data_IF_914668376268
#
_entry.id   IF_914668376268
#
_cell.length_a   1.000
_cell.length_b   1.000
_cell.length_c   1.000
_cell.angle_alpha   90.00
_cell.angle_beta   90.00
_cell.angle_gamma   90.00
#
_symmetry.space_group_name_H-M   'P 1'
#
loop_
_entity.id
_entity.type
_entity.pdbx_description
1 polymer ?
#
# COMPACT_ATOMS: atom_id res chain seq x y z
N UNK A 1 1.48 -67.51 40.78
CA UNK A 1 1.01 -66.34 40.63
C UNK A 1 1.82 -64.96 41.18
N UNK A 2 2.92 -64.25 40.64
CA UNK A 2 3.14 -63.51 40.97
C UNK A 2 3.42 -62.78 39.68
N UNK A 3 2.72 -61.25 39.91
CA UNK A 3 2.03 -60.52 38.65
C UNK A 3 3.63 -59.95 38.79
N UNK A 4 4.52 -59.48 38.03
CA UNK A 4 5.47 -58.59 37.35
C UNK A 4 4.86 -57.12 36.99
N UNK A 5 4.80 -55.67 37.45
CA UNK A 5 4.59 -54.45 37.02
C UNK A 5 5.99 -54.49 36.00
N UNK A 6 5.92 -54.12 34.50
CA UNK A 6 6.88 -53.67 33.59
C UNK A 6 6.47 -52.18 33.63
N UNK A 7 7.83 -51.40 34.24
CA UNK A 7 7.73 -50.16 34.76
C UNK A 7 8.09 -49.54 32.95
N UNK A 8 7.03 -49.06 31.94
CA UNK A 8 7.81 -47.84 31.20
C UNK A 8 8.15 -46.63 31.38
N UNK A 9 9.43 -46.61 31.03
CA UNK A 9 10.24 -45.19 31.38
C UNK A 9 9.73 -44.49 29.60
N UNK A 10 8.98 -43.41 30.41
CA UNK A 10 8.51 -42.16 29.23
C UNK A 10 9.87 -41.05 29.22
N UNK A 11 9.95 -41.61 28.15
CA UNK A 11 11.44 -40.33 27.38
C UNK A 11 10.74 -39.02 27.31
N UNK A 12 11.24 -38.35 27.82
CA UNK A 12 10.89 -36.56 27.56
C UNK A 12 11.99 -35.70 26.97
N UNK A 13 11.39 -36.23 25.40
CA UNK A 13 12.18 -35.59 24.40
C UNK A 13 12.29 -34.16 24.60
N UNK A 14 13.66 -33.31 24.59
CA UNK A 14 13.09 -31.59 24.89
C UNK A 14 12.67 -30.99 23.33
N UNK A 15 11.33 -30.30 23.31
CA UNK A 15 11.06 -30.00 22.00
C UNK A 15 12.08 -28.75 21.43
N UNK A 16 12.47 -29.34 20.30
CA UNK A 16 13.59 -27.93 19.91
C UNK A 16 12.42 -26.74 19.86
N UNK A 17 12.43 -25.78 20.38
CA UNK A 17 11.78 -24.39 19.61
C UNK A 17 12.56 -24.19 18.73
N UNK A 18 11.57 -24.15 17.66
CA UNK A 18 12.49 -23.73 16.45
C UNK A 18 12.51 -22.30 17.11
N UNK A 19 14.18 -21.95 16.02
CA UNK A 19 13.95 -20.43 16.42
C UNK A 19 13.70 -19.58 15.93
N UNK A 20 13.24 -18.28 16.25
CA UNK A 20 12.70 -17.29 15.13
C UNK A 20 13.55 -17.13 14.47
N UNK A 21 13.01 -17.21 13.19
CA UNK A 21 13.96 -16.65 11.72
C UNK A 21 14.63 -15.65 12.21
N UNK A 22 15.63 -15.65 12.06
CA UNK A 22 16.65 -14.33 12.25
C UNK A 22 16.25 -13.08 11.04
N UNK A 23 16.38 -11.95 11.64
CA UNK A 23 15.55 -10.82 11.02
C UNK A 23 16.56 -10.23 9.98
N UNK A 24 16.56 -10.59 8.75
CA UNK A 24 17.24 -10.19 7.81
C UNK A 24 17.25 -8.93 6.75
N UNK A 25 16.99 -7.63 7.05
CA UNK A 25 16.73 -6.88 6.35
C UNK A 25 17.26 -6.53 5.13
N UNK A 26 18.66 -6.28 5.30
CA UNK A 26 19.57 -6.11 4.10
C UNK A 26 19.01 -7.39 2.94
N UNK A 27 18.53 -9.04 2.92
CA UNK A 27 18.30 -9.71 2.02
C UNK A 27 16.87 -9.40 1.78
N UNK A 28 16.36 -9.15 2.53
CA UNK A 28 14.64 -8.29 2.09
C UNK A 28 14.73 -7.18 1.25
N UNK A 29 15.80 -6.36 1.37
CA UNK A 29 15.87 -5.34 0.63
C UNK A 29 16.49 -5.49 -1.11
N UNK A 30 17.25 -6.58 -1.06
CA UNK A 30 18.18 -7.27 -2.58
C UNK A 30 17.07 -7.74 -3.55
N UNK A 31 16.22 -8.66 -2.41
CA UNK A 31 14.47 -9.16 -2.95
C UNK A 31 13.72 -8.16 -3.28
N UNK A 32 13.23 -7.11 -2.49
CA UNK A 32 12.55 -7.21 -3.13
C UNK A 32 12.53 -5.15 -3.73
N UNK A 33 13.55 -4.77 -3.37
CA UNK A 33 13.99 -3.58 -4.92
C UNK A 33 13.44 -3.39 -6.18
N UNK A 34 14.11 -4.83 -6.65
CA UNK A 34 13.45 -5.08 -8.06
C UNK A 34 12.21 -4.65 -8.05
N UNK A 35 11.11 -4.86 -7.67
CA UNK A 35 9.49 -4.61 -7.56
C UNK A 35 9.10 -3.17 -7.05
N UNK A 36 9.88 -2.52 -6.46
CA UNK A 36 9.77 -1.12 -5.98
C UNK A 36 10.02 -0.58 -7.33
N UNK A 37 9.04 0.33 -8.27
CA UNK A 37 9.48 1.31 -9.47
C UNK A 37 8.61 2.42 -8.88
N UNK A 38 8.90 3.40 -9.98
CA UNK A 38 8.89 4.75 -9.97
C UNK A 38 7.43 5.04 -10.96
N UNK A 39 6.73 5.69 -10.40
CA UNK A 39 5.54 6.14 -11.60
C UNK A 39 5.48 7.51 -11.57
N UNK A 40 5.82 7.73 -12.68
CA UNK A 40 5.16 9.09 -13.32
C UNK A 40 3.93 9.95 -13.12
N UNK A 41 2.99 10.10 -12.78
CA UNK A 41 1.53 10.24 -12.79
C UNK A 41 1.11 12.12 -13.06
N UNK A 42 0.92 12.25 -14.38
CA UNK A 42 0.62 13.70 -14.93
C UNK A 42 -1.35 13.41 -14.62
N UNK A 43 -1.42 14.16 -13.91
CA UNK A 43 -2.85 14.63 -13.32
C UNK A 43 -3.59 15.76 -13.98
N UNK A 44 -4.92 16.14 -14.25
CA UNK A 44 -5.33 17.41 -14.48
C UNK A 44 -6.62 17.19 -13.56
N UNK A 45 -6.74 18.40 -12.60
CA UNK A 45 -7.25 18.85 -11.74
C UNK A 45 -8.58 19.84 -11.95
N UNK A 46 -9.77 19.34 -11.76
CA UNK A 46 -10.37 20.90 -11.97
C UNK A 46 -11.57 20.68 -10.63
N UNK A 47 -11.24 22.06 -10.57
CA UNK A 47 -12.42 22.43 -9.10
C UNK A 47 -13.43 22.85 -8.99
N UNK A 48 -14.53 22.41 -8.49
CA UNK A 48 -16.05 22.65 -8.23
C UNK A 48 -16.76 24.43 -8.52
N UNK A 49 -15.38 24.99 -8.49
CA UNK A 49 -15.79 26.09 -7.89
C UNK A 49 -15.32 27.06 -9.12
N UNK A 50 -15.40 26.85 -10.01
CA UNK A 50 -14.66 27.51 -11.14
C UNK A 50 -13.40 27.44 -11.19
N UNK A 51 -12.50 27.85 -12.36
CA UNK A 51 -10.88 28.05 -12.30
C UNK A 51 -10.49 27.32 -13.86
N UNK A 52 -9.67 27.66 -14.16
CA UNK A 52 -8.75 27.20 -15.24
C UNK A 52 -8.03 25.58 -14.66
N UNK A 53 -8.08 24.57 -15.06
CA UNK A 53 -7.94 23.07 -14.57
C UNK A 53 -6.54 23.10 -14.76
N UNK A 54 -6.10 22.70 -13.46
CA UNK A 54 -4.58 22.59 -13.56
C UNK A 54 -3.88 21.25 -13.75
N UNK A 55 -2.84 21.24 -14.14
CA UNK A 55 -2.16 20.26 -14.76
C UNK A 55 -1.04 19.92 -13.63
N UNK A 56 -0.41 18.87 -12.82
CA UNK A 56 0.67 18.37 -11.83
C UNK A 56 0.92 17.42 -12.69
N UNK A 57 2.37 17.66 -12.38
CA UNK A 57 3.03 16.01 -12.96
C UNK A 57 3.57 15.55 -11.46
N UNK A 58 3.92 14.46 -10.75
CA UNK A 58 4.41 13.94 -9.65
C UNK A 58 4.96 12.88 -9.87
N UNK A 59 6.12 12.51 -9.24
CA UNK A 59 6.57 11.12 -8.96
C UNK A 59 6.82 10.51 -8.33
N UNK A 60 6.00 9.43 -8.16
CA UNK A 60 5.02 8.44 -6.92
C UNK A 60 5.89 7.10 -6.93
N UNK A 61 6.02 6.33 -5.95
CA UNK A 61 6.00 4.90 -6.09
C UNK A 61 5.27 3.42 -5.89
N UNK A 62 5.56 2.72 -6.55
CA UNK A 62 4.51 1.62 -6.11
C UNK A 62 5.16 0.26 -6.27
N UNK A 63 4.62 -0.76 -6.40
CA UNK A 63 5.01 -1.93 -5.93
C UNK A 63 4.17 -3.04 -7.15
N UNK A 64 5.31 -3.75 -8.05
CA UNK A 64 4.86 -4.70 -8.97
C UNK A 64 4.09 -5.72 -7.89
N UNK A 65 3.05 -6.13 -8.00
CA UNK A 65 2.43 -6.84 -7.40
C UNK A 65 1.80 -8.50 -8.85
N UNK A 66 2.32 -7.97 -9.95
CA UNK A 66 2.32 -9.41 -11.07
C UNK A 66 3.20 -9.27 -11.81
N UNK A 67 3.42 -10.53 -12.07
CA UNK A 67 4.80 -10.63 -13.48
C UNK A 67 4.15 -9.44 -14.70
N UNK A 68 3.22 -9.59 -14.52
CA UNK A 68 2.35 -9.36 -16.36
C UNK A 68 2.98 -7.41 -16.47
N UNK A 69 2.99 -6.96 -15.10
CA UNK A 69 2.92 -5.93 -14.91
C UNK A 69 1.75 -4.28 -14.28
N UNK A 70 1.34 -5.30 -13.26
CA UNK A 70 0.30 -4.58 -12.49
C UNK A 70 1.15 -4.22 -11.54
N UNK A 71 0.77 -2.82 -11.25
CA UNK A 71 1.15 -2.06 -9.83
C UNK A 71 0.34 -1.55 -9.16
N UNK A 72 0.44 -1.71 -7.59
CA UNK A 72 -0.04 -1.53 -6.37
C UNK A 72 0.40 0.34 -6.43
N UNK A 73 -0.13 1.00 -5.90
CA UNK A 73 0.17 2.34 -5.48
C UNK A 73 -0.65 3.10 -4.69
N UNK A 74 -0.99 3.95 -4.10
CA UNK A 74 -1.39 4.55 -3.31
C UNK A 74 -2.59 5.24 -3.89
N UNK A 75 -4.09 5.17 -3.30
CA UNK A 75 -5.07 5.66 -4.11
C UNK A 75 -5.30 7.24 -3.86
N UNK A 76 -4.90 7.45 -2.68
CA UNK A 76 -4.77 9.26 -2.73
C UNK A 76 -4.21 10.27 -3.88
N UNK A 77 -3.15 9.26 -4.40
CA UNK A 77 -2.74 10.07 -5.80
C UNK A 77 -3.86 10.57 -6.51
N UNK A 78 -4.88 9.50 -7.17
CA UNK A 78 -5.49 9.80 -8.02
C UNK A 78 -7.37 10.70 -7.39
N UNK A 79 -7.53 10.36 -6.27
CA UNK A 79 -8.28 10.70 -5.94
C UNK A 79 -8.42 11.70 -4.13
N UNK A 80 -7.22 12.75 -4.44
CA UNK A 80 -7.42 13.11 -3.36
C UNK A 80 -8.41 13.91 -2.31
N UNK A 81 -9.95 13.46 -2.86
CA UNK A 81 -10.93 14.13 -2.47
C UNK A 81 -10.93 13.90 -0.93
N UNK A 82 -10.45 12.62 -0.59
CA UNK A 82 -10.14 12.05 0.56
C UNK A 82 -9.67 13.10 1.61
N UNK A 83 -8.27 13.42 1.16
CA UNK A 83 -7.77 14.26 2.16
C UNK A 83 -8.03 15.85 2.02
N UNK A 84 -8.11 15.94 1.08
CA UNK A 84 -9.42 17.25 1.03
C UNK A 84 -10.86 17.57 2.08
N UNK A 85 -11.26 16.14 2.48
CA UNK A 85 -12.09 16.32 3.40
C UNK A 85 -12.10 16.63 4.33
N UNK A 86 -10.54 15.66 4.96
CA UNK A 86 -9.58 16.27 5.79
C UNK A 86 -9.52 17.83 5.93
N UNK A 87 -9.45 18.42 5.11
CA UNK A 87 -8.75 19.74 5.37
C UNK A 87 -10.31 20.82 4.84
N UNK A 88 -11.33 20.23 4.98
CA UNK A 88 -12.58 20.99 4.31
C UNK A 88 -13.01 21.98 5.68
N UNK A 89 -13.15 20.19 6.75
CA UNK A 89 -13.71 20.27 7.62
C UNK A 89 -13.98 21.60 8.74
N UNK A 90 -13.23 22.76 8.25
CA UNK A 90 -13.20 24.17 8.70
C UNK A 90 -13.84 25.13 8.04
N UNK A 91 -13.78 24.90 6.79
CA UNK A 91 -14.19 26.04 5.88
C UNK A 91 -15.32 25.54 5.43
N UNK A 92 -16.84 25.71 5.51
CA UNK A 92 -18.08 25.11 5.33
C UNK A 92 -18.29 25.15 3.99
N UNK A 93 -17.45 25.00 2.75
CA UNK A 93 -17.56 24.69 1.04
C UNK A 93 -16.91 23.08 0.85
N UNK A 94 -18.05 22.65 0.56
CA UNK A 94 -17.81 21.09 -0.35
C UNK A 94 -16.83 21.55 -1.37
N UNK A 95 -15.67 21.78 -1.16
CA UNK A 95 -14.69 21.78 -2.56
C UNK A 95 -14.82 20.32 -3.13
N UNK A 96 -14.99 20.01 -4.43
CA UNK A 96 -15.24 18.56 -4.76
C UNK A 96 -13.89 19.03 -5.93
N UNK A 97 -13.45 18.37 -5.76
CA UNK A 97 -11.62 18.33 -7.29
C UNK A 97 -11.93 17.20 -7.76
N UNK A 98 -12.22 17.18 -9.24
CA UNK A 98 -12.52 15.85 -10.17
C UNK A 98 -10.75 16.33 -10.78
N UNK A 99 -10.14 15.01 -10.37
CA UNK A 99 -9.04 14.54 -10.96
C UNK A 99 -8.79 13.48 -11.74
N UNK A 100 -8.45 13.98 -12.98
CA UNK A 100 -8.31 12.87 -14.20
C UNK A 100 -6.59 12.56 -14.81
N UNK A 101 -6.25 11.38 -14.55
CA UNK A 101 -5.13 11.14 -15.30
C UNK A 101 -4.91 11.14 -16.53
N UNK A 102 -4.34 11.84 -16.67
CA UNK A 102 -3.59 12.37 -18.07
C UNK A 102 -2.80 11.74 -19.12
N UNK A 103 -1.78 11.48 -18.36
CA UNK A 103 -0.54 10.63 -18.75
C UNK A 103 0.06 9.28 -17.55
N UNK A 104 0.09 8.37 -17.40
CA UNK A 104 1.15 7.56 -16.28
C UNK A 104 1.76 6.81 -17.51
N UNK A 105 3.59 6.86 -16.53
CA UNK A 105 4.41 6.33 -17.46
C UNK A 105 5.16 5.65 -16.17
N UNK A 106 5.63 4.86 -16.06
CA UNK A 106 6.64 3.56 -15.25
C UNK A 106 7.80 3.65 -15.47
N UNK A 107 9.10 3.69 -15.12
CA UNK A 107 10.07 3.17 -15.09
C UNK A 107 11.13 2.63 -14.04
N UNK A 108 11.69 1.83 -14.37
CA UNK A 108 12.30 0.60 -13.67
C UNK A 108 14.04 0.92 -13.15
N UNK A 109 14.16 1.14 -11.74
CA UNK A 109 15.32 1.04 -11.35
C UNK A 109 16.64 0.50 -12.36
N UNK A 110 17.58 1.38 -12.91
CA UNK A 110 18.61 0.98 -13.59
C UNK A 110 18.18 1.17 -14.99
N UNK A 111 16.97 1.23 -15.20
CA UNK A 111 16.34 1.66 -16.68
C UNK A 111 15.54 3.26 -16.47
N UNK A 112 15.82 4.24 -17.13
CA UNK A 112 15.05 5.38 -17.24
C UNK A 112 13.77 5.51 -18.32
N UNK A 113 14.09 3.71 -19.00
CA UNK A 113 13.06 4.51 -20.14
C UNK A 113 11.62 4.09 -19.53
N UNK A 114 10.43 5.42 -19.70
CA UNK A 114 8.97 5.52 -19.40
C UNK A 114 8.54 4.50 -20.41
N UNK A 115 7.87 3.37 -19.30
CA UNK A 115 6.89 2.96 -19.89
C UNK A 115 5.43 3.14 -19.57
N UNK A 116 4.52 3.05 -20.70
CA UNK A 116 3.42 3.89 -20.82
C UNK A 116 1.93 2.78 -19.92
N UNK A 117 1.36 3.57 -19.32
CA UNK A 117 0.82 2.80 -18.33
C UNK A 117 -0.76 3.29 -18.34
N UNK A 118 -1.67 2.25 -17.67
CA UNK A 118 -2.82 3.33 -17.39
C UNK A 118 -3.66 2.56 -16.01
N UNK A 119 -4.35 3.53 -15.16
CA UNK A 119 -4.96 3.15 -14.45
C UNK A 119 -6.10 2.11 -14.55
N UNK A 120 -5.84 0.63 -14.27
CA UNK A 120 -7.02 -0.46 -14.51
C UNK A 120 -7.66 -0.25 -12.88
N UNK A 121 -7.48 0.05 -11.94
CA UNK A 121 -8.85 0.28 -10.44
C UNK A 121 -8.20 0.57 -9.47
N UNK A 122 -9.28 1.36 -9.34
CA UNK A 122 -9.06 1.79 -7.85
C UNK A 122 -10.02 1.93 -6.57
N UNK A 123 -9.83 1.43 -5.76
CA UNK A 123 -10.72 1.08 -4.80
C UNK A 123 -10.39 2.01 -3.13
N UNK A 124 -11.60 2.62 -3.45
CA UNK A 124 -11.41 4.56 -1.98
C UNK A 124 -11.37 3.72 -1.14
N UNK A 125 -12.48 2.20 -0.89
CA UNK A 125 -12.25 2.23 0.27
C UNK A 125 -11.39 1.56 1.32
N UNK A 126 -10.40 1.20 0.21
CA UNK A 126 -8.94 0.35 1.19
C UNK A 126 -7.95 1.33 0.70
N UNK A 127 -7.90 2.59 -0.09
CA UNK A 127 -7.25 3.72 -0.40
C UNK A 127 -6.30 2.72 -1.42
N UNK A 128 -6.33 1.77 -2.04
CA UNK A 128 -5.48 1.06 -3.45
C UNK A 128 -5.74 1.63 -4.61
N UNK A 129 -4.43 2.01 -5.28
CA UNK A 129 -5.39 1.84 -6.85
C UNK A 129 -4.19 1.16 -7.46
N UNK A 130 -4.56 0.74 -8.65
CA UNK A 130 -3.83 -0.32 -9.70
C UNK A 130 -3.35 -0.08 -10.81
N UNK A 131 -2.35 0.13 -11.18
CA UNK A 131 -1.39 0.49 -12.39
C UNK A 131 -1.37 -0.67 -13.41
N UNK A 132 -1.61 -0.74 -14.66
CA UNK A 132 -1.25 -1.66 -15.88
C UNK A 132 -0.59 -0.84 -16.43
N UNK A 133 0.79 -1.75 -16.93
CA UNK A 133 1.25 -1.33 -18.18
C UNK A 133 0.54 -1.52 -19.15
N UNK A 134 0.85 -0.57 -20.39
CA UNK A 134 0.14 -0.95 -21.56
C UNK A 134 0.73 -2.29 -22.76
N UNK A 135 1.79 -2.31 -22.26
CA UNK A 135 2.97 -3.69 -23.21
C UNK A 135 3.02 -4.15 -22.15
N UNK A 136 2.73 -5.56 -22.30
CA UNK A 136 3.42 -6.78 -21.37
C UNK A 136 4.63 -6.34 -21.48
N UNK A 137 5.61 -6.60 -20.22
CA UNK A 137 6.96 -7.21 -20.28
C UNK A 137 7.39 -8.67 -20.77
N UNK A 138 8.47 -8.01 -22.16
CA UNK A 138 8.89 -9.58 -22.46
C UNK A 138 9.53 -10.64 -21.74
N UNK A 139 9.92 -9.95 -20.42
CA UNK A 139 10.07 -10.68 -19.31
C UNK A 139 9.72 -10.67 -18.35
N UNK A 140 8.85 -11.59 -17.13
CA UNK A 140 8.40 -11.77 -16.20
C UNK A 140 8.86 -10.10 -15.11
N UNK A 141 8.41 -9.61 -14.69
CA UNK A 141 8.75 -8.61 -13.46
C UNK A 141 9.07 -9.19 -12.25
N UNK A 142 9.60 -8.80 -11.60
CA UNK A 142 9.98 -9.09 -10.02
C UNK A 142 8.37 -8.92 -9.32
N UNK A 143 7.95 -9.46 -8.64
CA UNK A 143 6.72 -9.14 -8.46
C UNK A 143 6.39 -9.55 -6.88
N UNK A 144 5.69 -8.78 -5.86
CA UNK A 144 5.17 -9.07 -4.31
C UNK A 144 4.40 -9.76 -4.69
N UNK A 145 4.87 -11.42 -4.27
CA UNK A 145 3.06 -12.41 -3.66
C UNK A 145 2.42 -12.20 -2.95
N UNK A 146 1.47 -11.54 -2.87
CA UNK A 146 0.69 -11.85 -1.42
C UNK A 146 -0.23 -13.30 -1.01
N UNK A 147 -0.19 -14.40 -2.17
CA UNK A 147 -0.61 -15.18 -1.57
C UNK A 147 0.36 -15.72 -0.12
N UNK A 148 1.27 -15.47 -0.04
CA UNK A 148 2.04 -16.02 1.03
C UNK A 148 2.04 -14.91 2.32
N UNK A 149 1.05 -14.37 2.49
CA UNK A 149 0.85 -13.66 3.53
C UNK A 149 1.67 -14.23 4.73
N UNK A 150 2.24 -13.26 5.48
CA UNK A 150 2.26 -13.73 6.94
C UNK A 150 0.94 -12.75 7.96
N UNK A 151 0.87 -13.53 9.22
CA UNK A 151 0.18 -13.12 10.14
C UNK A 151 0.61 -12.26 11.24
N UNK A 152 1.25 -11.11 11.37
CA UNK A 152 1.82 -10.28 11.88
C UNK A 152 0.52 -10.06 13.09
N UNK A 153 1.60 -9.80 14.29
CA UNK A 153 0.80 -9.55 15.99
C UNK A 153 1.49 -8.88 16.24
N UNK A 154 0.65 -7.64 17.80
CA UNK A 154 1.02 -6.97 18.27
C UNK A 154 2.50 -7.01 19.14
N UNK A 155 3.38 -6.15 18.72
CA UNK A 155 5.01 -6.43 18.99
C UNK A 155 5.88 -6.93 17.82
N UNK A 156 5.71 -7.54 16.91
CA UNK A 156 6.23 -7.92 15.81
C UNK A 156 6.86 -6.52 14.78
N UNK A 157 8.03 -6.61 14.47
CA UNK A 157 8.38 -5.55 13.65
C UNK A 157 8.00 -6.29 12.38
N UNK A 158 7.82 -5.28 11.58
CA UNK A 158 8.00 -5.32 10.18
C UNK A 158 8.75 -4.43 9.44
N UNK A 159 9.39 -4.49 7.84
CA UNK A 159 9.65 -3.52 7.23
C UNK A 159 8.82 -3.15 5.62
N UNK A 160 9.57 -1.79 5.88
CA UNK A 160 8.77 -1.53 4.31
C UNK A 160 10.07 -1.30 3.26
N UNK A 161 10.01 -1.68 1.79
CA UNK A 161 11.23 -1.10 1.08
C UNK A 161 10.46 -0.27 0.33
N UNK A 162 11.54 0.76 0.32
CA UNK A 162 11.34 2.12 -0.65
C UNK A 162 12.60 2.20 -1.16
N UNK A 163 12.52 3.50 -2.19
CA UNK A 163 13.49 4.18 -2.81
C UNK A 163 13.69 6.13 -2.44
N UNK A 164 14.53 6.24 -2.66
CA UNK A 164 15.30 7.61 -2.33
C UNK A 164 14.64 8.34 -3.75
N UNK A 165 14.87 9.41 -3.73
CA UNK A 165 14.48 10.46 -4.80
C UNK A 165 15.30 10.48 -6.09
N UNK A 166 15.29 10.73 -6.89
CA UNK A 166 16.06 10.85 -8.31
C UNK A 166 17.75 11.43 -8.09
N UNK A 167 17.08 12.17 -6.68
CA UNK A 167 18.68 13.63 -6.10
C UNK A 167 19.86 12.66 -5.65
N UNK A 168 18.81 11.17 -4.90
CA UNK A 168 20.02 10.38 -3.66
C UNK A 168 19.75 9.34 -5.26
N UNK A 169 19.98 8.80 -6.51
CA UNK A 169 20.40 7.70 -7.36
C UNK A 169 18.97 6.93 -7.43
N UNK A 170 18.12 7.08 -6.40
CA UNK A 170 16.87 5.98 -6.35
C UNK A 170 17.29 5.04 -5.17
N UNK A 171 18.26 5.29 -4.91
CA UNK A 171 19.41 3.72 -3.60
C UNK A 171 17.97 3.43 -2.90
N UNK A 172 17.89 1.62 -3.15
CA UNK A 172 16.92 1.23 -2.47
C UNK A 172 17.43 1.49 -0.66
N UNK A 173 16.14 1.61 0.32
CA UNK A 173 16.26 1.37 1.40
C UNK A 173 15.04 1.07 2.59
N UNK A 174 15.38 0.96 3.44
CA UNK A 174 14.29 -0.13 4.56
C UNK A 174 14.01 1.18 5.57
N UNK A 175 12.66 0.92 6.21
CA UNK A 175 12.68 1.48 7.11
C UNK A 175 11.81 0.25 8.30
N UNK A 176 11.79 0.66 9.08
CA UNK A 176 10.95 -0.54 10.16
C UNK A 176 10.16 -0.21 11.07
N UNK A 177 9.11 -0.95 11.15
CA UNK A 177 7.88 -0.33 11.82
C UNK A 177 7.61 -1.44 13.05
N UNK A 178 6.69 -0.87 14.54
CA UNK A 178 6.91 -2.26 15.19
C UNK A 178 5.18 -1.97 14.98
N UNK A 179 4.28 -2.90 15.11
CA UNK A 179 2.78 -3.31 15.46
C UNK A 179 2.12 -2.87 17.04
N UNK A 180 1.73 -1.72 17.02
CA UNK A 180 1.56 -1.50 18.15
C UNK A 180 -0.02 -2.11 19.00
N UNK A 181 -1.20 -2.43 18.05
CA UNK A 181 -2.32 -2.95 18.19
C UNK A 181 -2.90 -3.28 17.27
N UNK A 182 -4.50 -3.58 17.32
CA UNK A 182 -5.27 -4.31 16.05
C UNK A 182 -6.30 -3.44 16.19
N UNK A 183 -7.09 -2.87 15.03
CA UNK A 183 -8.48 -1.91 14.72
C UNK A 183 -9.14 -3.14 14.44
N UNK A 184 -10.54 -3.90 15.04
CA UNK A 184 -11.84 -5.19 14.57
C UNK A 184 -12.77 -4.85 13.59
N UNK A 185 -12.96 -3.12 13.90
CA UNK A 185 -13.90 -2.30 13.69
C UNK A 185 -13.86 -0.90 13.13
N UNK A 186 -14.37 -0.39 12.15
CA UNK A 186 -15.51 -1.22 11.57
C UNK A 186 -14.66 -1.79 10.82
N UNK A 187 -13.11 -2.42 10.59
CA UNK A 187 -12.24 -3.00 9.28
C UNK A 187 -11.05 -4.05 10.17
N UNK A 188 -10.60 -4.49 10.27
CA UNK A 188 -9.76 -5.19 10.99
C UNK A 188 -8.53 -4.37 9.98
N UNK A 189 -7.51 -3.94 10.83
CA UNK A 189 -6.23 -3.37 10.16
C UNK A 189 -5.33 -3.19 11.75
N UNK A 190 -3.73 -3.09 11.32
CA UNK A 190 -2.85 -3.23 12.16
C UNK A 190 -2.56 -1.78 12.64
N UNK A 191 -2.48 -1.18 13.86
CA UNK A 191 -1.92 0.00 14.31
C UNK A 191 -0.50 -0.20 13.88
N UNK A 192 0.22 0.49 13.68
CA UNK A 192 1.95 1.05 13.40
C UNK A 192 2.40 2.15 14.71
N UNK A 193 3.36 1.50 14.89
CA UNK A 193 3.98 2.68 16.44
C UNK A 193 4.06 4.12 15.12
N UNK A 194 4.36 5.24 15.91
CA UNK A 194 4.20 6.89 15.41
C UNK A 194 6.10 6.34 15.07
N UNK A 195 6.10 7.52 14.33
CA UNK A 195 8.01 7.98 13.86
C UNK A 195 8.19 7.22 12.34
N UNK A 196 7.68 6.21 12.14
CA UNK A 196 8.58 5.59 11.05
C UNK A 196 7.91 4.94 9.54
N UNK A 197 6.43 4.85 10.21
CA UNK A 197 5.49 4.29 9.44
C UNK A 197 5.06 5.36 7.78
N UNK A 198 6.32 5.48 7.22
CA UNK A 198 6.20 6.69 6.11
C UNK A 198 5.87 6.54 4.47
N UNK A 199 5.93 5.16 4.54
CA UNK A 199 5.55 4.45 3.05
C UNK A 199 4.19 3.93 3.01
N UNK A 200 3.37 4.92 2.45
CA UNK A 200 1.84 4.69 2.20
C UNK A 200 1.72 4.12 1.00
N UNK A 201 1.07 3.08 0.55
CA UNK A 201 0.95 2.28 -0.54
C UNK A 201 1.80 1.08 -1.31
N UNK A 202 3.11 0.89 -0.38
CA UNK A 202 3.95 -0.16 -0.06
C UNK A 202 3.96 -1.05 0.91
N UNK A 203 3.94 -2.18 0.14
CA UNK A 203 4.18 -3.63 0.96
C UNK A 203 4.74 -3.03 2.21
N UNK A 204 4.23 -4.03 3.68
CA UNK A 204 5.31 -4.59 4.42
C UNK A 204 5.18 -5.67 4.81
N UNK A 205 6.60 -5.81 5.59
CA UNK A 205 7.34 -7.04 5.30
C UNK A 205 7.45 -7.96 6.87
N UNK A 206 7.12 -9.19 6.84
CA UNK A 206 7.43 -9.96 8.10
C UNK A 206 8.86 -9.99 8.28
N UNK A 207 9.36 -10.60 9.35
CA UNK A 207 10.89 -10.84 9.52
C UNK A 207 11.44 -11.72 8.72
N UNK A 208 10.45 -12.59 8.19
CA UNK A 208 10.50 -14.00 7.65
C UNK A 208 10.84 -13.60 6.35
N UNK A 209 10.14 -12.43 5.93
CA UNK A 209 10.33 -12.03 4.40
C UNK A 209 8.84 -11.68 3.54
N UNK A 210 7.64 -12.37 4.44
CA UNK A 210 6.52 -12.90 4.02
C UNK A 210 5.78 -11.54 3.92
N UNK A 211 4.64 -10.58 2.72
CA UNK A 211 3.97 -9.86 2.68
C UNK A 211 3.26 -9.48 4.12
N UNK A 212 2.50 -8.99 4.81
CA UNK A 212 2.16 -8.85 5.81
C UNK A 212 1.13 -7.75 5.62
N UNK A 213 0.66 -6.70 4.87
CA UNK A 213 -0.05 -5.84 4.37
C UNK A 213 0.84 -4.56 3.29
N UNK A 214 -0.12 -3.43 4.02
CA UNK A 214 -0.27 -2.42 2.99
C UNK A 214 -0.33 -1.40 3.59
N UNK A 215 0.52 0.27 3.61
CA UNK A 215 -0.06 1.00 4.63
C UNK A 215 -0.85 1.67 3.83
N UNK A 216 -1.82 2.25 4.47
CA UNK A 216 -2.74 2.89 4.10
C UNK A 216 -3.36 4.04 4.78
N UNK A 217 -4.01 4.82 4.45
CA UNK A 217 -4.83 6.14 5.42
C UNK A 217 -6.55 5.17 5.10
N UNK A 218 -6.62 5.26 6.45
CA UNK A 218 -7.73 4.25 7.10
C UNK A 218 -8.48 5.53 7.99
N UNK A 219 -9.66 6.53 7.01
CA UNK A 219 -10.48 7.38 8.09
C UNK A 219 -11.89 6.67 8.38
N UNK A 220 -12.03 6.65 9.46
CA UNK A 220 -13.73 6.52 9.84
C UNK A 220 -14.67 7.37 9.35
N UNK A 221 -15.34 5.99 8.47
CA UNK A 221 -16.74 7.07 7.85
C UNK A 221 -17.71 7.55 9.05
N UNK A 222 -16.99 7.32 10.25
CA UNK A 222 -18.28 7.93 10.90
C UNK A 222 -17.96 9.37 11.66
N UNK A 223 -19.04 10.28 10.64
CA UNK A 223 -19.36 11.13 11.53
C UNK A 223 -19.79 11.34 12.68
N UNK A 224 -18.65 11.48 13.83
CA UNK A 224 -18.84 11.59 15.02
C UNK A 224 -19.22 12.91 15.42
N UNK A 225 -20.32 13.55 15.65
CA UNK A 225 -20.78 15.25 15.86
C UNK A 225 -20.42 15.49 17.22
N UNK A 226 -19.40 14.77 17.96
CA UNK A 226 -19.09 15.14 19.29
C UNK A 226 -17.59 14.72 19.14
N UNK A 227 -17.09 15.64 18.59
CA UNK A 227 -15.18 16.08 19.06
C UNK A 227 -16.28 17.03 20.78
N UNK A 228 -15.41 16.67 22.17
CA UNK A 228 -15.70 17.14 22.87
C UNK A 228 -15.32 18.35 23.08
N UNK A 229 -14.11 18.76 22.26
CA UNK A 229 -13.17 19.74 22.51
C UNK A 229 -13.22 20.34 20.62
N UNK A 230 -13.58 21.27 20.36
CA UNK A 230 -13.14 22.13 19.30
C UNK A 230 -11.66 22.25 18.93
N UNK A 231 -11.22 20.99 18.91
CA UNK A 231 -9.62 20.82 18.50
C UNK A 231 -9.67 21.01 17.33
N UNK A 232 -8.02 21.56 16.95
CA UNK A 232 -7.65 21.63 15.67
C UNK A 232 -6.96 20.59 15.29
N UNK A 233 -7.76 20.00 14.57
CA UNK A 233 -7.80 18.30 13.80
C UNK A 233 -6.68 18.71 12.58
N UNK A 234 -5.46 20.10 12.81
CA UNK A 234 -4.66 20.17 12.02
C UNK A 234 -3.57 19.40 13.36
N UNK A 235 -3.37 19.81 14.21
CA UNK A 235 -2.45 19.58 15.27
C UNK A 235 -2.30 18.22 15.46
N UNK A 236 -3.91 17.31 15.79
CA UNK A 236 -4.18 16.31 15.72
C UNK A 236 -3.42 15.40 14.72
N UNK A 237 -3.30 15.82 13.30
CA UNK A 237 -2.82 15.29 12.08
C UNK A 237 -1.11 15.40 11.95
N UNK A 238 -0.82 16.54 12.74
CA UNK A 238 0.65 16.51 12.62
C UNK A 238 0.94 15.95 13.82
N UNK A 239 0.37 15.12 14.71
CA UNK A 239 0.89 14.60 16.08
C UNK A 239 1.43 15.32 16.88
N UNK A 240 0.68 16.64 17.04
CA UNK A 240 1.39 17.73 18.01
C UNK A 240 0.29 17.97 19.27
N UNK A 241 -0.90 17.26 18.87
CA UNK A 241 -2.63 17.09 19.85
C UNK A 241 -1.92 16.37 20.85
N UNK A 242 -2.35 16.26 21.79
CA UNK A 242 -2.11 14.94 23.13
C UNK A 242 -3.55 14.61 23.45
N UNK A 243 -3.76 13.87 22.27
CA UNK A 243 -5.15 12.82 23.35
C UNK A 243 -6.45 13.21 22.28
N UNK A 244 -6.24 12.14 20.83
CA UNK A 244 -7.55 11.45 20.79
C UNK A 244 -6.75 9.72 19.65
N UNK A 245 -7.22 8.81 20.47
CA UNK A 245 -7.05 7.93 19.86
C UNK A 245 -7.68 7.50 18.24
N UNK A 246 -8.41 8.30 18.15
CA UNK A 246 -9.48 7.33 17.47
C UNK A 246 -9.19 7.47 15.86
N UNK A 247 -8.13 8.14 14.80
CA UNK A 247 -7.03 8.13 14.11
C UNK A 247 -6.08 7.23 14.58
N UNK A 248 -5.41 6.32 14.18
CA UNK A 248 -3.89 6.41 14.56
C UNK A 248 -3.20 7.41 14.50
N UNK A 249 -2.28 7.15 14.72
CA UNK A 249 -0.39 8.26 14.35
C UNK A 249 -0.73 8.55 12.88
N UNK A 250 -1.12 9.91 12.86
CA UNK A 250 -1.62 10.18 10.88
C UNK A 250 -2.94 9.43 10.55
N UNK A 251 -3.71 8.97 11.02
CA UNK A 251 -4.96 7.74 10.42
C UNK A 251 -4.19 6.63 9.46
N UNK A 252 -2.98 6.61 9.94
CA UNK A 252 -2.33 5.61 8.69
C UNK A 252 -2.11 4.05 9.75
N UNK A 253 -3.28 3.23 8.45
CA UNK A 253 -3.08 1.78 9.16
C UNK A 253 -2.98 0.50 8.24
N UNK A 254 -2.01 -0.12 8.83
CA UNK A 254 -1.19 -1.32 8.10
C UNK A 254 -2.54 -2.34 7.36
N UNK A 255 -3.24 -2.49 6.35
CA UNK A 255 -3.88 -3.40 5.64
C UNK A 255 -3.64 -4.57 5.74
N UNK A 256 -3.97 -5.46 6.47
CA UNK A 256 -3.58 -6.68 6.39
C UNK A 256 -3.87 -7.40 5.10
N UNK A 257 -2.45 -8.58 4.09
CA UNK A 257 -2.48 -9.46 3.41
C UNK A 257 -3.48 -9.75 3.33
N UNK A 258 -4.73 -10.01 3.61
CA UNK A 258 -5.47 -11.30 3.71
C UNK A 258 -6.75 -9.94 2.65
N UNK A 259 -6.83 -8.91 3.37
CA UNK A 259 -7.84 -8.05 2.58
C UNK A 259 -6.99 -7.12 1.11
N UNK A 260 -5.95 -7.57 1.25
CA UNK A 260 -5.38 -7.12 -0.23
C UNK A 260 -5.53 -7.70 -1.29
N UNK A 261 -5.45 -9.13 -1.36
CA UNK A 261 -5.02 -9.93 -2.07
C UNK A 261 -6.50 -10.11 -2.92
N UNK A 262 -7.28 -10.00 -2.21
CA UNK A 262 -8.93 -10.10 -3.48
C UNK A 262 -9.25 -9.14 -4.58
N UNK A 263 -8.68 -8.10 -3.33
CA UNK A 263 -8.17 -6.76 -3.96
C UNK A 263 -7.44 -6.11 -5.64
N UNK A 264 -6.01 -7.31 -5.28
CA UNK A 264 -5.00 -7.27 -6.68
C UNK A 264 -6.05 -7.95 -7.52
N UNK A 265 -6.72 -9.52 -7.11
CA UNK A 265 -7.15 -10.37 -8.28
C UNK A 265 -8.29 -9.80 -9.07
N UNK A 266 -8.86 -8.90 -8.60
CA UNK A 266 -10.01 -7.91 -8.64
C UNK A 266 -9.67 -6.84 -10.20
N UNK A 267 -8.49 -6.28 -9.39
CA UNK A 267 -7.69 -5.35 -10.48
C UNK A 267 -6.95 -6.41 -11.35
N UNK A 268 -6.67 -7.41 -11.03
CA UNK A 268 -5.86 -8.09 -12.13
C UNK A 268 -7.14 -8.42 -12.92
N UNK A 269 -8.23 -9.07 -13.27
CA UNK A 269 -9.32 -9.15 -13.87
C UNK A 269 -9.33 -7.80 -14.98
N UNK A 270 -9.37 -6.61 -14.47
CA UNK A 270 -10.02 -5.12 -14.74
C UNK A 270 -8.86 -4.93 -15.82
N UNK A 271 -7.55 -5.42 -14.95
CA UNK A 271 -6.65 -4.49 -16.19
C UNK A 271 -6.52 -5.93 -17.20
N UNK A 272 -7.11 -6.87 -17.43
CA UNK A 272 -6.93 -7.81 -18.59
C UNK A 272 -8.34 -7.14 -19.40
N UNK A 273 -9.42 -6.89 -18.75
CA UNK A 273 -10.82 -6.24 -19.85
C UNK A 273 -9.87 -4.84 -20.19
N UNK A 274 -9.60 -4.26 -19.45
CA UNK A 274 -9.11 -2.88 -20.09
C UNK A 274 -7.90 -3.06 -21.23
N UNK A 275 -7.56 -3.75 -21.17
CA UNK A 275 -6.09 -4.18 -22.19
C UNK A 275 -6.64 -4.72 -23.54
N UNK A 276 -7.64 -5.58 -23.15
CA UNK A 276 -8.31 -6.32 -24.17
C UNK A 276 -8.91 -4.86 -25.22
N UNK A 277 -10.08 -4.25 -24.13
CA UNK A 277 -10.75 -3.07 -25.07
C UNK A 277 -10.00 -2.03 -25.62
N UNK A 278 -8.82 -1.79 -25.03
CA UNK A 278 -7.42 -0.66 -25.78
C UNK A 278 -7.29 -1.41 -26.86
N UNK A 279 -7.03 -2.57 -26.71
CA UNK A 279 -5.94 -3.52 -27.80
C UNK A 279 -7.01 -3.26 -29.35
N UNK A 280 -8.72 -3.30 -28.94
CA UNK A 280 -9.25 -3.27 -29.61
C UNK A 280 -9.60 -2.14 -30.58
N UNK A 281 -9.60 -1.20 -29.55
CA UNK A 281 -9.44 0.27 -29.64
C UNK A 281 -8.25 0.67 -30.88
N UNK A 282 -7.49 0.26 -30.63
CA UNK A 282 -5.97 0.79 -31.44
C UNK A 282 -5.66 -0.31 -33.07
N UNK A 283 -6.43 -1.16 -32.76
CA UNK A 283 -6.46 -2.19 -33.98
C UNK A 283 -7.62 -1.20 -35.20
N UNK A 284 -8.92 -0.39 -34.90
CA UNK A 284 -9.61 0.30 -35.19
C UNK A 284 -8.96 1.83 -35.83
N UNK A 285 -8.15 1.93 -35.27
CA UNK A 285 -7.49 3.45 -35.79
C UNK A 285 -6.40 3.15 -36.77
N UNK A 286 -5.76 2.16 -37.01
CA UNK A 286 -5.12 1.55 -38.02
C UNK A 286 -5.22 1.19 -39.42
N UNK A 287 -6.44 0.84 -39.49
CA UNK A 287 -7.40 0.95 -40.28
C UNK A 287 -8.38 1.37 -41.06
N UNK A 288 -7.55 2.42 -41.53
CA UNK A 288 -8.16 3.63 -42.58
C UNK A 288 -7.02 4.77 -43.18
#
# INVERSE_FOLDING_TARGET
MRVSAVAVALCLLPGFAAAAPAQDWPALVERVAPAIVNVKLSLKTESSFGGEPEESTHEVLGAVVDPGGLILVWNSHFSPNRFLEIFAEGRGHEMQFKVTPTDISVSFNGDPTEHPAFLAAANSDLDLAFIQLQKTPEAPLAAIDFAQAATPRPGDELAAVSRLTAVFDRVPYFDVVRITGQVRKPRTAWIVGAGNATQTGLPYFAADGRPAGVLVTVMSRTRTDTSPNGGNRMAELLGVGRGTVEVGPLGLFLLPADQVRPVIEQARQRAAELAAERAAAGDVAGSR
#
